data_IF_545305486102
#
_entry.id   IF_545305486102
#
_cell.length_a   1.000
_cell.length_b   1.000
_cell.length_c   1.000
_cell.angle_alpha   90.00
_cell.angle_beta   90.00
_cell.angle_gamma   90.00
#
_symmetry.space_group_name_H-M   'P 1'
#
loop_
_entity.id
_entity.type
_entity.pdbx_description
1 polymer ?
#
# COMPACT_ATOMS: atom_id res chain seq x y z
N UNK A 1 6.20 -37.36 -19.13
CA UNK A 1 6.84 -35.82 -18.66
C UNK A 1 6.99 -35.50 -17.36
N UNK A 2 5.19 -35.58 -16.72
CA UNK A 2 5.55 -35.10 -15.18
C UNK A 2 6.54 -35.84 -14.25
N UNK A 3 5.78 -37.18 -14.85
CA UNK A 3 6.94 -38.17 -13.89
C UNK A 3 8.00 -38.15 -13.76
N UNK A 4 8.43 -38.23 -15.36
CA UNK A 4 10.31 -37.99 -15.26
C UNK A 4 10.90 -36.62 -15.03
N UNK A 5 10.15 -35.71 -14.51
CA UNK A 5 10.21 -34.59 -14.44
C UNK A 5 10.24 -34.43 -12.99
N UNK A 6 9.41 -34.78 -12.29
CA UNK A 6 9.39 -35.23 -10.58
C UNK A 6 10.59 -36.46 -9.78
N UNK A 7 10.79 -37.17 -11.28
CA UNK A 7 12.02 -38.19 -10.84
C UNK A 7 13.33 -37.47 -10.63
N UNK A 8 13.83 -36.45 -11.59
CA UNK A 8 15.07 -35.82 -12.28
C UNK A 8 14.61 -34.87 -10.41
N UNK A 9 14.09 -33.90 -10.55
CA UNK A 9 13.94 -33.55 -9.27
C UNK A 9 14.05 -34.31 -7.74
N UNK A 10 13.26 -35.08 -7.99
CA UNK A 10 13.72 -35.67 -6.54
C UNK A 10 15.35 -36.65 -6.39
N UNK A 11 15.63 -36.69 -7.39
CA UNK A 11 17.11 -37.12 -7.42
C UNK A 11 18.15 -36.02 -7.15
N UNK A 12 17.99 -34.72 -7.93
CA UNK A 12 18.74 -33.56 -8.21
C UNK A 12 18.60 -33.22 -6.66
N UNK A 13 18.12 -33.23 -5.70
CA UNK A 13 17.13 -32.72 -4.75
C UNK A 13 17.73 -33.87 -3.56
N UNK A 14 17.90 -34.75 -3.42
CA UNK A 14 18.59 -36.20 -2.99
C UNK A 14 20.08 -35.90 -2.92
N UNK A 15 20.71 -36.04 -4.42
CA UNK A 15 22.16 -35.92 -4.73
C UNK A 15 22.78 -34.21 -3.89
N UNK A 16 22.15 -33.73 -3.44
CA UNK A 16 22.53 -32.68 -2.84
C UNK A 16 22.54 -32.71 -1.45
N UNK A 17 21.80 -33.01 -0.99
CA UNK A 17 21.46 -33.44 0.19
C UNK A 17 22.45 -34.76 0.84
N UNK A 18 23.11 -35.51 -0.03
CA UNK A 18 23.73 -36.61 -0.07
C UNK A 18 25.11 -36.14 -0.61
N UNK A 19 25.66 -35.22 -0.77
CA UNK A 19 26.98 -34.55 -1.30
C UNK A 19 26.87 -33.21 -2.29
N UNK A 20 28.44 -32.91 -2.28
CA UNK A 20 28.85 -31.43 -2.79
C UNK A 20 28.09 -31.38 -4.57
N UNK A 21 28.17 -30.00 -4.56
CA UNK A 21 28.22 -29.74 -6.21
C UNK A 21 28.98 -31.03 -7.19
N UNK A 22 30.56 -31.42 -7.05
CA UNK A 22 31.05 -32.04 -7.80
C UNK A 22 30.55 -33.10 -8.37
N UNK A 23 29.37 -33.75 -8.50
CA UNK A 23 28.24 -34.36 -9.41
C UNK A 23 27.98 -33.69 -10.09
N UNK A 24 27.39 -32.60 -10.12
CA UNK A 24 26.98 -31.69 -11.09
C UNK A 24 28.08 -31.27 -12.26
N UNK A 25 29.20 -31.14 -11.51
CA UNK A 25 29.93 -30.67 -12.84
C UNK A 25 30.99 -31.84 -13.19
N UNK A 26 30.82 -33.10 -12.77
CA UNK A 26 31.52 -34.26 -13.08
C UNK A 26 30.27 -34.75 -14.72
N UNK A 27 29.18 -33.97 -14.72
CA UNK A 27 28.45 -34.43 -16.13
C UNK A 27 28.97 -34.12 -17.05
N UNK A 28 29.02 -34.48 -17.98
CA UNK A 28 29.84 -34.04 -19.48
C UNK A 28 28.47 -33.49 -20.09
N UNK A 29 28.43 -32.64 -20.37
CA UNK A 29 27.89 -31.46 -20.79
C UNK A 29 28.06 -30.53 -22.44
N UNK A 30 29.15 -31.44 -22.90
CA UNK A 30 29.57 -30.64 -24.11
C UNK A 30 28.70 -30.76 -25.30
N UNK A 31 27.49 -32.04 -25.31
CA UNK A 31 27.36 -31.96 -26.54
C UNK A 31 25.44 -31.47 -25.87
N UNK A 32 25.64 -30.83 -25.39
CA UNK A 32 23.79 -30.24 -24.54
C UNK A 32 23.48 -28.87 -25.06
N UNK A 33 22.43 -28.46 -25.29
CA UNK A 33 21.96 -27.13 -25.83
C UNK A 33 21.82 -26.16 -24.44
N UNK A 34 22.02 -25.45 -24.82
CA UNK A 34 22.08 -24.35 -23.46
C UNK A 34 20.77 -24.20 -22.34
N UNK A 35 19.64 -24.60 -23.62
CA UNK A 35 18.55 -24.93 -22.76
C UNK A 35 18.42 -26.12 -22.12
N UNK A 36 18.76 -26.68 -22.35
CA UNK A 36 18.78 -28.33 -21.36
C UNK A 36 19.97 -28.43 -20.05
N UNK A 37 20.87 -27.50 -20.23
CA UNK A 37 21.87 -26.86 -19.08
C UNK A 37 21.15 -26.14 -18.28
N UNK A 38 20.27 -25.31 -18.55
CA UNK A 38 19.48 -24.16 -17.47
C UNK A 38 18.44 -24.84 -17.17
N UNK A 39 17.03 -26.01 -18.03
CA UNK A 39 16.44 -26.70 -17.39
C UNK A 39 16.92 -27.40 -16.29
N UNK A 40 18.07 -28.34 -16.33
CA UNK A 40 18.76 -28.83 -15.08
C UNK A 40 18.96 -27.71 -14.04
N UNK A 41 19.39 -26.89 -14.55
CA UNK A 41 19.69 -25.61 -13.42
C UNK A 41 18.83 -25.33 -12.47
N UNK A 42 17.63 -25.21 -13.57
CA UNK A 42 16.07 -24.46 -12.54
C UNK A 42 15.40 -25.81 -11.77
N UNK A 43 16.04 -26.97 -11.56
CA UNK A 43 15.81 -28.13 -10.94
C UNK A 43 16.51 -27.50 -9.72
N UNK A 44 17.83 -27.40 -9.61
CA UNK A 44 18.55 -27.51 -8.34
C UNK A 44 18.38 -25.98 -7.51
N UNK A 45 18.93 -25.91 -6.07
CA UNK A 45 17.98 -25.02 -5.04
C UNK A 45 18.90 -23.49 -5.88
N UNK A 46 17.73 -22.92 -5.79
CA UNK A 46 17.45 -20.80 -6.02
C UNK A 46 19.05 -20.49 -4.77
N UNK A 47 20.42 -20.72 -4.90
CA UNK A 47 21.63 -20.25 -4.72
C UNK A 47 22.46 -19.71 -5.26
N UNK A 48 23.32 -19.38 -4.92
CA UNK A 48 24.95 -18.75 -5.37
C UNK A 48 25.38 -19.71 -6.43
N UNK A 49 25.60 -20.98 -6.09
CA UNK A 49 26.43 -21.92 -6.91
C UNK A 49 25.70 -22.40 -7.72
N UNK A 50 24.43 -21.94 -8.24
CA UNK A 50 23.25 -22.12 -9.00
C UNK A 50 23.75 -21.14 -9.69
N UNK A 51 23.25 -19.90 -9.30
CA UNK A 51 23.67 -18.75 -10.19
C UNK A 51 25.45 -18.66 -11.28
N UNK A 52 25.91 -19.19 -10.30
CA UNK A 52 27.61 -18.76 -11.16
C UNK A 52 28.04 -19.97 -11.88
N UNK A 53 26.74 -21.01 -11.91
CA UNK A 53 27.08 -21.41 -12.72
C UNK A 53 25.83 -21.32 -13.72
N UNK A 54 24.53 -21.11 -13.86
CA UNK A 54 24.36 -20.60 -14.77
C UNK A 54 24.95 -19.07 -15.52
N UNK A 55 25.53 -18.61 -14.79
CA UNK A 55 26.41 -17.15 -15.91
C UNK A 55 27.49 -18.13 -16.16
N UNK A 56 28.73 -19.21 -15.34
CA UNK A 56 29.56 -19.84 -16.23
C UNK A 56 29.26 -20.45 -17.83
N UNK A 57 28.00 -21.39 -17.48
CA UNK A 57 27.58 -22.22 -18.71
C UNK A 57 26.67 -21.33 -19.57
N UNK A 58 26.12 -20.93 -19.30
CA UNK A 58 24.90 -20.12 -20.44
C UNK A 58 25.21 -19.12 -20.88
N UNK A 59 26.17 -18.46 -20.42
CA UNK A 59 26.89 -16.88 -20.87
C UNK A 59 25.61 -16.04 -21.23
N UNK A 60 25.61 -15.44 -22.68
CA UNK A 60 24.32 -14.96 -23.22
C UNK A 60 23.35 -15.78 -23.25
N UNK A 61 22.97 -17.12 -23.20
CA UNK A 61 21.85 -18.01 -23.11
C UNK A 61 21.22 -17.75 -21.48
N UNK A 62 22.11 -16.97 -20.35
CA UNK A 62 21.41 -17.11 -19.05
C UNK A 62 20.09 -16.65 -18.96
N UNK A 63 19.31 -15.80 -20.14
CA UNK A 63 18.00 -16.24 -19.96
C UNK A 63 17.34 -17.14 -20.06
N UNK A 64 17.95 -18.01 -20.72
CA UNK A 64 16.93 -19.65 -20.49
C UNK A 64 16.56 -20.36 -19.08
N UNK A 65 17.65 -19.58 -18.10
CA UNK A 65 17.68 -19.91 -16.77
C UNK A 65 16.68 -19.00 -16.02
N UNK A 66 16.82 -18.19 -16.00
CA UNK A 66 16.54 -16.32 -15.32
C UNK A 66 14.75 -16.62 -16.14
N UNK A 67 14.19 -16.83 -16.95
CA UNK A 67 12.66 -17.11 -17.40
C UNK A 67 12.28 -17.95 -16.75
N UNK A 68 13.07 -19.26 -16.20
CA UNK A 68 12.11 -20.57 -15.67
C UNK A 68 12.35 -20.88 -14.56
N UNK A 69 13.15 -20.47 -13.57
CA UNK A 69 13.43 -20.81 -12.65
C UNK A 69 12.63 -20.43 -11.57
N UNK A 70 12.48 -21.45 -10.51
CA UNK A 70 11.10 -20.91 -9.45
C UNK A 70 12.39 -20.11 -8.34
N UNK A 71 11.62 -18.88 -7.84
CA UNK A 71 11.57 -18.75 -6.20
C UNK A 71 11.82 -19.21 -5.32
N UNK A 72 12.58 -20.28 -4.58
CA UNK A 72 12.92 -20.54 -3.13
C UNK A 72 14.11 -20.15 -2.27
N UNK A 73 13.71 -18.89 -2.00
CA UNK A 73 15.13 -18.45 -1.17
C UNK A 73 14.98 -19.21 -0.06
N UNK A 74 13.67 -20.07 0.61
CA UNK A 74 13.77 -20.70 2.27
C UNK A 74 15.19 -21.03 2.34
N UNK A 75 15.53 -21.95 1.04
CA UNK A 75 17.11 -22.99 1.78
C UNK A 75 18.12 -22.34 1.50
N UNK A 76 18.21 -20.72 1.36
CA UNK A 76 19.65 -19.95 1.31
C UNK A 76 19.94 -19.32 2.54
N UNK A 77 20.65 -18.89 2.99
CA UNK A 77 21.13 -18.23 3.53
C UNK A 77 21.69 -17.27 3.57
N UNK A 78 22.44 -16.82 2.13
CA UNK A 78 23.01 -16.06 1.67
C UNK A 78 22.50 -14.80 1.11
N UNK A 79 23.07 -13.57 0.58
CA UNK A 79 22.48 -12.51 -0.21
C UNK A 79 21.56 -12.83 -1.11
N UNK A 80 19.81 -12.62 -1.36
CA UNK A 80 18.92 -13.09 -2.79
C UNK A 80 18.92 -11.78 -3.36
N UNK A 81 19.89 -10.92 -2.94
CA UNK A 81 19.70 -9.53 -3.84
C UNK A 81 20.06 -9.38 -5.50
N UNK A 82 21.30 -10.02 -5.31
CA UNK A 82 21.91 -10.35 -6.61
C UNK A 82 20.63 -11.28 -7.87
N UNK A 83 20.28 -12.36 -6.86
CA UNK A 83 19.80 -12.96 -7.64
C UNK A 83 17.89 -12.36 -8.36
N UNK A 84 17.21 -11.96 -6.98
CA UNK A 84 16.30 -10.93 -6.83
C UNK A 84 16.54 -9.74 -8.41
N UNK A 85 17.31 -8.54 -8.82
CA UNK A 85 17.79 -8.08 -9.55
C UNK A 85 17.92 -8.60 -11.11
N UNK A 86 18.66 -10.15 -10.90
CA UNK A 86 18.26 -10.68 -12.25
C UNK A 86 17.34 -11.05 -12.77
N UNK A 87 15.90 -11.53 -11.84
CA UNK A 87 14.82 -11.13 -12.21
C UNK A 87 13.84 -10.56 -12.32
N UNK A 88 14.71 -9.08 -12.00
CA UNK A 88 13.92 -7.57 -12.62
C UNK A 88 14.48 -7.28 -14.12
N UNK A 89 15.57 -7.79 -14.48
CA UNK A 89 16.48 -7.90 -15.34
C UNK A 89 15.79 -8.44 -17.06
N UNK A 90 15.05 -9.68 -16.19
CA UNK A 90 14.25 -10.44 -17.06
C UNK A 90 12.97 -10.41 -16.95
N UNK A 91 12.46 -9.76 -17.00
CA UNK A 91 11.11 -9.23 -17.05
C UNK A 91 10.24 -9.89 -15.72
N UNK A 92 10.65 -10.42 -14.89
CA UNK A 92 9.90 -11.14 -13.51
C UNK A 92 9.69 -11.13 -12.26
N UNK A 93 8.89 -9.39 -12.25
CA UNK A 93 8.71 -8.59 -10.84
C UNK A 93 7.89 -9.80 -9.86
N UNK A 94 6.52 -10.00 -10.07
CA UNK A 94 6.74 -11.40 -9.37
C UNK A 94 6.97 -12.33 -8.44
N UNK A 95 8.13 -12.84 -9.90
CA UNK A 95 9.37 -13.47 -8.83
C UNK A 95 9.88 -12.82 -8.06
N UNK A 96 10.55 -11.49 -8.38
CA UNK A 96 11.07 -10.87 -7.47
C UNK A 96 10.27 -10.48 -6.51
N UNK A 97 9.27 -10.34 -5.84
CA UNK A 97 7.87 -9.74 -5.14
C UNK A 97 8.15 -10.83 -3.77
N UNK A 98 7.80 -12.22 -4.50
CA UNK A 98 8.05 -13.64 -3.63
C UNK A 98 9.36 -13.84 -2.91
N UNK A 99 10.22 -13.84 -3.73
CA UNK A 99 11.93 -13.47 -2.66
C UNK A 99 11.95 -12.54 -1.97
N UNK A 100 11.78 -11.55 -2.12
CA UNK A 100 11.62 -10.33 -0.66
C UNK A 100 10.52 -10.42 0.03
N UNK A 101 9.73 -10.82 -0.04
CA UNK A 101 8.63 -11.94 0.70
C UNK A 101 9.63 -12.89 1.42
N UNK A 102 9.73 -13.60 1.21
CA UNK A 102 10.24 -14.79 1.72
C UNK A 102 11.70 -14.25 3.08
N UNK A 103 12.78 -13.00 2.09
CA UNK A 103 13.78 -12.49 2.98
C UNK A 103 13.11 -11.79 4.52
N UNK A 104 11.57 -10.98 4.24
CA UNK A 104 11.35 -10.09 5.14
C UNK A 104 10.47 -11.37 6.18
N UNK A 105 10.06 -12.38 5.52
CA UNK A 105 9.46 -13.31 6.83
C UNK A 105 10.72 -13.90 7.27
N UNK A 106 12.11 -14.24 7.20
CA UNK A 106 13.14 -14.54 7.55
C UNK A 106 13.67 -13.74 8.25
N UNK A 107 13.19 -12.41 8.62
CA UNK A 107 13.18 -11.04 8.98
C UNK A 107 14.91 -10.64 8.54
N UNK A 108 15.06 -10.52 7.20
CA UNK A 108 16.23 -10.16 6.96
C UNK A 108 15.82 -8.75 6.40
N UNK A 109 17.19 -7.80 6.18
CA UNK A 109 17.05 -6.45 5.63
C UNK A 109 17.05 -6.74 4.56
N UNK A 110 15.59 -6.33 3.60
CA UNK A 110 15.58 -5.97 1.83
C UNK A 110 15.91 -4.43 1.51
N UNK A 111 16.56 -4.62 0.57
CA UNK A 111 16.71 -3.31 -0.02
C UNK A 111 15.94 -2.74 -0.85
N UNK A 112 15.49 -1.45 -0.04
CA UNK A 112 14.22 -0.53 -0.19
C UNK A 112 13.92 0.09 -1.33
N UNK A 113 15.10 -0.13 -2.75
CA UNK A 113 14.80 0.48 -3.51
C UNK A 113 14.82 -0.80 -4.97
N UNK A 114 15.10 -1.70 -4.25
CA UNK A 114 14.93 -3.16 -4.92
C UNK A 114 13.41 -3.74 -5.30
N UNK A 115 13.29 -3.27 -3.75
CA UNK A 115 11.54 -3.68 -3.73
C UNK A 115 10.27 -2.97 -4.27
N UNK A 116 11.04 -1.19 -4.20
CA UNK A 116 9.91 0.07 -5.32
C UNK A 116 9.99 -0.97 -6.00
N UNK A 117 11.45 -1.03 -7.08
CA UNK A 117 11.19 -1.13 -8.50
C UNK A 117 10.37 -2.58 -8.80
N UNK A 118 10.70 -3.06 -8.14
CA UNK A 118 9.75 -4.57 -8.52
C UNK A 118 8.46 -4.19 -8.28
N UNK A 119 7.94 -3.78 -7.50
CA UNK A 119 6.63 -3.22 -7.32
C UNK A 119 5.98 -2.72 -8.42
N UNK A 120 6.89 -1.44 -8.86
CA UNK A 120 6.56 -1.02 -10.06
C UNK A 120 6.54 -1.46 -11.37
N UNK A 121 7.47 -2.14 -11.30
CA UNK A 121 7.33 -3.62 -12.70
C UNK A 121 6.28 -4.04 -12.96
N UNK A 122 5.94 -4.44 -11.89
CA UNK A 122 4.56 -5.78 -11.69
C UNK A 122 3.36 -4.65 -12.05
N UNK A 123 3.54 -3.67 -11.88
CA UNK A 123 2.51 -2.94 -11.87
C UNK A 123 1.99 -2.63 -13.76
N UNK A 124 3.43 -2.42 -14.51
CA UNK A 124 3.36 -2.47 -15.68
C UNK A 124 3.53 -3.34 -16.76
N UNK A 125 3.24 -4.29 -16.19
CA UNK A 125 3.02 -5.72 -16.63
C UNK A 125 1.57 -6.09 -16.60
N UNK A 126 1.54 -6.24 -15.30
CA UNK A 126 -0.25 -6.96 -14.62
C UNK A 126 -0.53 -5.54 -14.40
N UNK A 127 -2.19 -5.48 -14.84
CA UNK A 127 -3.02 -4.69 -14.16
C UNK A 127 -3.61 -5.02 -12.57
N UNK A 128 -3.00 -4.78 -12.06
CA UNK A 128 -3.32 -4.90 -10.47
C UNK A 128 -4.49 -5.11 -10.32
N UNK A 129 -5.52 -4.37 -10.67
CA UNK A 129 -7.05 -4.11 -10.55
C UNK A 129 -7.94 -5.47 -10.99
N UNK A 130 -6.66 -6.20 -11.96
CA UNK A 130 -7.16 -7.47 -13.09
C UNK A 130 -6.52 -8.64 -12.70
N UNK A 131 -7.79 -9.19 -11.83
CA UNK A 131 -7.42 -10.35 -11.28
C UNK A 131 -5.94 -11.15 -10.75
N UNK A 132 -5.63 -10.33 -9.56
CA UNK A 132 -4.78 -10.83 -8.81
C UNK A 132 -5.93 -11.48 -7.76
N UNK A 133 -6.43 -12.56 -7.67
CA UNK A 133 -7.54 -13.38 -7.44
C UNK A 133 -6.52 -14.49 -6.33
N UNK A 134 -5.15 -14.51 -5.95
CA UNK A 134 -4.19 -15.22 -4.97
C UNK A 134 -4.28 -14.34 -4.07
N UNK A 135 -5.17 -14.53 -3.01
CA UNK A 135 -5.37 -13.77 -1.70
C UNK A 135 -3.41 -14.03 -1.33
N UNK A 136 -2.54 -14.99 -1.00
CA UNK A 136 -1.41 -14.88 -0.62
C UNK A 136 -0.32 -13.83 -1.27
N UNK A 137 -0.74 -13.34 -2.75
CA UNK A 137 0.04 -12.38 -3.58
C UNK A 137 -0.37 -11.00 -2.99
N UNK A 138 -1.64 -11.01 -2.85
CA UNK A 138 -1.91 -9.50 -1.94
C UNK A 138 -1.10 -9.63 -0.90
N UNK A 139 -1.39 -10.62 0.30
CA UNK A 139 -0.65 -10.16 1.35
C UNK A 139 0.68 -9.90 1.33
N UNK A 140 1.52 -11.07 0.36
CA UNK A 140 3.08 -10.21 0.21
C UNK A 140 3.25 -8.59 0.00
N UNK A 141 2.12 -8.59 -1.12
CA UNK A 141 2.49 -6.88 -2.01
C UNK A 141 2.38 -6.36 -0.45
N UNK A 142 1.46 -6.27 -0.06
CA UNK A 142 0.70 -5.19 1.33
C UNK A 142 1.93 -5.68 2.63
N UNK A 143 2.38 -6.90 2.82
CA UNK A 143 3.45 -6.78 3.78
C UNK A 143 4.61 -6.21 3.54
N UNK A 144 5.06 -5.91 2.05
CA UNK A 144 6.51 -5.46 1.32
C UNK A 144 5.86 -3.74 1.32
N UNK A 145 4.84 -3.21 1.14
CA UNK A 145 4.38 -1.94 1.56
C UNK A 145 4.62 -1.38 2.62
N UNK A 146 4.03 -2.32 3.90
CA UNK A 146 4.61 -2.00 5.46
C UNK A 146 5.65 -1.94 5.65
N UNK A 147 6.68 -2.61 5.06
CA UNK A 147 8.09 -2.84 5.24
C UNK A 147 8.38 -1.76 4.83
N UNK A 148 8.10 -1.15 3.31
CA UNK A 148 8.64 0.53 2.94
C UNK A 148 7.98 1.42 3.99
N UNK A 149 6.91 1.14 4.46
CA UNK A 149 6.10 2.69 5.17
C UNK A 149 6.95 2.40 6.06
N UNK A 150 7.34 1.38 6.76
CA UNK A 150 7.91 1.75 8.22
C UNK A 150 9.83 1.53 7.91
N UNK A 151 10.56 2.23 6.94
CA UNK A 151 11.39 2.42 6.37
C UNK A 151 11.34 3.91 6.33
N UNK A 152 11.77 5.04 7.08
CA UNK A 152 12.26 6.59 7.20
C UNK A 152 13.07 6.46 5.79
N UNK A 153 13.85 5.34 5.41
CA UNK A 153 14.94 6.04 4.53
C UNK A 153 14.38 5.66 2.69
N UNK A 154 13.17 5.31 3.13
CA UNK A 154 12.44 5.21 1.84
C UNK A 154 12.05 6.02 0.85
N UNK A 155 12.26 6.23 -0.63
CA UNK A 155 11.93 6.96 -1.52
C UNK A 155 10.03 7.07 -0.99
N UNK A 156 10.43 8.69 -0.77
CA UNK A 156 8.18 8.70 -0.61
C UNK A 156 7.81 9.21 -1.68
N UNK A 157 8.44 9.79 -2.98
CA UNK A 157 7.75 9.63 -4.51
C UNK A 157 7.65 8.30 -4.41
N UNK A 158 8.41 7.25 -4.87
CA UNK A 158 8.32 6.21 -5.32
C UNK A 158 7.14 5.65 -4.22
N UNK A 159 7.46 5.59 -3.05
CA UNK A 159 6.26 4.71 -1.98
C UNK A 159 5.21 5.54 -2.33
N UNK A 160 4.44 6.43 -2.45
CA UNK A 160 3.17 7.43 -2.57
C UNK A 160 2.73 6.34 -3.71
N UNK A 161 3.92 6.34 -5.29
CA UNK A 161 3.19 5.75 -6.48
C UNK A 161 2.69 4.27 -6.04
N UNK A 162 3.65 3.42 -5.73
CA UNK A 162 3.33 1.91 -4.87
C UNK A 162 1.84 2.20 -4.49
N UNK A 163 1.55 2.91 -3.61
CA UNK A 163 0.69 3.10 -2.80
C UNK A 163 -0.84 3.40 -3.51
N UNK A 164 -0.48 4.05 -4.34
CA UNK A 164 -1.91 4.79 -5.47
C UNK A 164 -1.76 3.57 -6.61
N UNK A 165 -1.10 2.53 -6.75
CA UNK A 165 -1.18 1.79 -7.31
C UNK A 165 -2.04 0.67 -7.25
N UNK A 166 -1.43 0.29 -5.88
CA UNK A 166 -1.76 -1.29 -4.89
C UNK A 166 -3.30 -0.66 -4.30
N UNK A 167 -3.75 0.69 -4.40
CA UNK A 167 -4.81 1.24 -3.08
C UNK A 167 -5.66 0.15 -2.85
N UNK A 168 -6.27 -0.39 -3.99
CA UNK A 168 -7.76 -1.19 -4.20
C UNK A 168 -7.17 -2.93 -3.28
N UNK A 169 -5.69 -2.87 -3.35
CA UNK A 169 -5.45 -4.22 -2.48
C UNK A 169 -5.34 -3.72 -0.87
N UNK A 170 -5.08 -2.57 -0.77
CA UNK A 170 -4.63 -2.01 0.60
C UNK A 170 -5.69 -1.94 1.34
N UNK A 171 -5.66 -2.71 2.50
CA UNK A 171 -6.99 -3.03 3.78
C UNK A 171 -6.88 -1.75 4.59
N UNK A 172 -8.15 -1.24 3.86
CA UNK A 172 -9.02 -0.01 4.73
C UNK A 172 -9.34 -0.19 5.69
N UNK A 173 -9.40 -1.33 5.98
CA UNK A 173 -10.70 -1.24 7.59
C UNK A 173 -9.78 -1.77 8.91
N UNK A 174 -8.52 -2.52 8.10
CA UNK A 174 -7.68 -2.62 9.54
C UNK A 174 -6.87 -1.51 10.16
N UNK A 175 -6.82 -1.19 11.01
CA UNK A 175 -6.06 -0.21 12.14
C UNK A 175 -4.50 -0.97 11.53
N UNK A 176 -4.02 -0.55 10.67
CA UNK A 176 -2.35 -0.24 10.70
C UNK A 176 -1.55 -1.44 9.79
N UNK A 177 -2.62 -2.53 9.60
CA UNK A 177 -2.26 -3.79 8.46
C UNK A 177 -1.93 -3.71 7.11
N UNK A 178 -1.84 -2.51 6.48
CA UNK A 178 -1.40 -2.45 5.12
C UNK A 178 -2.40 -1.07 4.28
N UNK A 179 -2.76 -0.06 5.27
CA UNK A 179 -3.49 0.84 5.31
C UNK A 179 -2.86 2.31 4.19
N UNK A 180 -3.08 2.38 3.41
CA UNK A 180 -2.53 3.55 2.55
C UNK A 180 -1.77 5.00 2.83
N UNK A 181 -1.23 4.63 4.66
CA UNK A 181 -0.06 5.22 5.33
C UNK A 181 0.40 6.83 4.45
N UNK A 182 1.58 6.53 3.20
CA UNK A 182 1.73 7.46 2.91
C UNK A 182 0.85 8.90 1.69
N UNK A 183 -0.21 8.35 1.42
CA UNK A 183 -0.73 8.66 0.56
C UNK A 183 -1.77 10.00 1.54
N UNK A 184 -2.04 9.25 2.64
CA UNK A 184 -3.58 9.85 4.24
C UNK A 184 -2.23 10.70 4.21
N UNK A 185 -0.71 10.94 4.57
CA UNK A 185 0.07 11.77 5.27
C UNK A 185 0.05 12.87 4.21
N UNK A 186 0.00 12.29 2.81
CA UNK A 186 0.25 13.42 1.93
C UNK A 186 -1.22 13.99 1.51
N UNK A 187 -2.91 13.72 2.27
CA UNK A 187 -3.49 14.71 2.23
C UNK A 187 -3.75 15.61 3.05
N UNK A 188 -2.95 14.87 4.49
CA UNK A 188 -2.82 15.34 5.56
C UNK A 188 -2.08 16.69 5.04
N UNK A 189 -0.84 16.87 4.59
CA UNK A 189 0.35 17.64 4.76
C UNK A 189 -0.02 19.01 2.94
N UNK A 190 -0.57 18.42 2.12
CA UNK A 190 -0.69 18.94 0.48
C UNK A 190 -1.91 19.52 0.70
N UNK A 191 -2.68 20.56 0.76
CA UNK A 191 -3.71 20.99 0.35
C UNK A 191 -3.90 21.23 -1.12
N UNK A 192 -2.89 20.93 -2.36
CA UNK A 192 -3.45 20.75 -3.48
C UNK A 192 -3.57 19.45 -3.81
N UNK A 193 -2.72 18.66 -3.03
CA UNK A 193 -3.14 17.30 -3.63
C UNK A 193 -4.92 17.02 -3.07
N UNK A 194 -4.78 17.29 -2.07
CA UNK A 194 -6.93 17.02 -1.76
C UNK A 194 -7.48 17.80 -2.14
N UNK A 195 -7.28 18.89 -3.22
CA UNK A 195 -8.25 19.36 -3.97
C UNK A 195 -8.17 19.20 -5.12
N UNK A 196 -6.78 18.15 -5.62
CA UNK A 196 -6.86 17.54 -6.60
C UNK A 196 -7.95 16.32 -7.06
N UNK A 197 -8.05 15.50 -5.89
CA UNK A 197 -8.11 14.12 -5.91
C UNK A 197 -9.82 14.89 -5.18
N UNK A 198 -10.57 15.84 -4.98
CA UNK A 198 -12.05 16.48 -4.50
C UNK A 198 -12.16 16.74 -6.07
N UNK A 199 -11.52 17.70 -6.83
CA UNK A 199 -11.95 17.99 -8.08
C UNK A 199 -11.74 16.57 -9.59
N UNK A 200 -11.34 15.34 -9.14
CA UNK A 200 -11.36 14.66 -9.65
C UNK A 200 -12.75 13.37 -9.62
N UNK A 201 -13.01 13.59 -8.54
CA UNK A 201 -14.17 12.93 -7.67
C UNK A 201 -15.25 13.20 -8.17
N UNK A 202 -15.33 14.55 -7.63
CA UNK A 202 -16.41 15.09 -7.23
C UNK A 202 -16.90 15.99 -8.67
N UNK A 203 -18.25 16.58 -9.25
CA UNK A 203 -18.69 17.51 -10.38
C UNK A 203 -18.14 18.80 -9.71
N UNK A 204 -18.14 19.75 -9.84
CA UNK A 204 -18.38 21.08 -10.07
C UNK A 204 -19.50 21.44 -9.58
N UNK A 205 -19.95 22.40 -8.24
CA UNK A 205 -21.70 23.12 -7.65
C UNK A 205 -22.17 23.34 -9.67
N UNK A 206 -23.52 22.81 -9.36
CA UNK A 206 -24.35 23.14 -10.79
C UNK A 206 -23.74 22.21 -11.97
N UNK A 207 -22.91 21.77 -11.99
CA UNK A 207 -22.31 20.67 -13.55
C UNK A 207 -23.20 19.11 -13.10
N UNK A 208 -23.65 18.76 -14.33
CA UNK A 208 -23.67 17.29 -13.96
C UNK A 208 -22.98 16.15 -14.57
N UNK A 209 -22.74 15.42 -13.62
CA UNK A 209 -21.87 14.30 -13.83
C UNK A 209 -21.55 13.83 -15.25
N UNK A 210 -20.48 14.05 -15.59
CA UNK A 210 -20.22 12.99 -16.96
C UNK A 210 -20.59 11.42 -16.95
N UNK A 211 -21.57 11.27 -17.75
CA UNK A 211 -22.41 10.30 -18.09
C UNK A 211 -21.20 9.00 -18.65
N UNK A 212 -20.54 9.22 -19.62
CA UNK A 212 -19.25 8.61 -19.90
C UNK A 212 -18.44 7.48 -19.66
N UNK A 213 -17.97 6.70 -19.55
CA UNK A 213 -16.83 5.63 -18.33
C UNK A 213 -15.45 6.65 -19.28
N UNK A 214 -15.33 7.59 -18.42
CA UNK A 214 -13.24 8.06 -18.62
C UNK A 214 -12.52 7.24 -18.62
N UNK A 215 -11.95 7.45 -19.52
CA UNK A 215 -10.37 6.16 -19.51
C UNK A 215 -9.58 6.66 -17.75
N UNK A 216 -10.15 7.69 -16.69
CA UNK A 216 -9.71 8.20 -15.61
C UNK A 216 -10.61 7.16 -14.91
N UNK A 217 -11.64 6.32 -15.10
CA UNK A 217 -12.26 5.70 -13.96
C UNK A 217 -11.91 4.84 -12.83
N UNK A 218 -10.47 4.11 -12.75
CA UNK A 218 -9.51 3.68 -11.84
C UNK A 218 -9.32 4.52 -11.16
N UNK A 219 -8.74 5.86 -11.55
CA UNK A 219 -8.43 7.05 -10.36
C UNK A 219 -9.17 7.56 -10.01
N UNK A 220 -10.19 7.69 -10.34
CA UNK A 220 -11.93 8.29 -9.61
C UNK A 220 -12.03 7.55 -8.57
N UNK A 221 -12.23 5.91 -9.13
CA UNK A 221 -12.28 4.84 -7.54
C UNK A 221 -11.67 4.84 -6.66
N UNK A 222 -10.40 5.13 -6.72
CA UNK A 222 -8.96 5.20 -5.99
C UNK A 222 -9.21 6.64 -5.04
N UNK A 223 -9.45 7.57 -5.89
CA UNK A 223 -9.19 8.79 -5.51
C UNK A 223 -10.48 8.95 -4.44
N UNK A 224 -11.85 8.48 -4.61
CA UNK A 224 -13.09 8.10 -3.83
C UNK A 224 -12.84 7.47 -2.67
N UNK A 225 -12.30 6.14 -2.93
CA UNK A 225 -11.93 5.11 -2.15
C UNK A 225 -10.67 6.01 -1.06
N UNK A 226 -9.81 6.64 -1.70
CA UNK A 226 -8.84 7.55 -0.46
C UNK A 226 -9.34 8.08 0.43
N UNK A 227 -10.21 9.12 -0.03
CA UNK A 227 -10.97 10.54 0.37
C UNK A 227 -12.17 9.54 1.11
N UNK A 228 -12.62 8.94 1.11
CA UNK A 228 -13.74 7.97 2.45
C UNK A 228 -12.88 7.43 3.34
N UNK A 229 -11.70 6.72 3.43
CA UNK A 229 -11.42 6.22 3.94
C UNK A 229 -10.27 6.91 5.49
N UNK A 230 -9.63 8.04 4.70
CA UNK A 230 -8.92 8.83 5.60
C UNK A 230 -8.62 9.11 6.24
N UNK A 231 -7.86 8.98 7.89
CA UNK A 231 -8.30 9.22 8.82
C UNK A 231 -7.28 10.24 9.45
N UNK A 232 -5.69 10.44 9.01
CA UNK A 232 -4.88 11.63 9.16
C UNK A 232 -5.58 12.56 9.18
N UNK A 233 -5.40 13.46 10.63
CA UNK A 233 -5.95 14.98 10.48
C UNK A 233 -4.86 16.08 9.95
N UNK A 234 -5.40 17.10 8.87
CA UNK A 234 -4.42 17.90 8.71
C UNK A 234 -4.25 18.67 9.22
N UNK A 235 -2.52 19.08 9.01
CA UNK A 235 -1.47 19.48 10.74
C UNK A 235 -0.81 18.42 10.88
N UNK A 236 -1.16 17.30 11.13
CA UNK A 236 -0.59 16.22 11.62
C UNK A 236 0.60 15.79 11.28
N UNK A 237 2.14 16.00 11.59
CA UNK A 237 2.84 15.65 11.27
C UNK A 237 3.39 14.07 11.41
N UNK A 238 4.93 14.07 10.71
CA UNK A 238 4.92 11.88 10.40
C UNK A 238 5.23 12.21 11.81
N UNK A 239 4.93 11.69 12.16
CA UNK A 239 4.99 10.64 13.47
C UNK A 239 3.74 11.11 14.68
N UNK A 240 3.26 11.49 13.95
CA UNK A 240 1.55 11.38 14.94
C UNK A 240 0.98 13.02 15.85
N UNK A 241 1.89 13.89 15.41
CA UNK A 241 2.41 15.37 16.41
C UNK A 241 1.23 16.41 16.10
N UNK A 242 0.60 16.73 15.91
CA UNK A 242 -0.53 18.03 15.52
C UNK A 242 0.18 19.12 15.40
N UNK A 243 0.26 19.62 14.72
CA UNK A 243 0.80 21.32 14.28
C UNK A 243 -0.48 22.33 14.06
N UNK A 244 -1.28 22.85 15.42
CA UNK A 244 -2.24 23.58 14.58
C UNK A 244 -1.97 24.98 13.88
N UNK A 245 -1.22 25.22 13.88
CA UNK A 245 -0.84 26.07 12.58
C UNK A 245 -0.53 25.72 11.19
N UNK A 246 0.02 24.91 11.51
CA UNK A 246 0.36 23.83 10.25
C UNK A 246 -1.29 23.47 9.49
N UNK A 247 -2.30 23.30 10.46
CA UNK A 247 -3.76 22.84 10.23
C UNK A 247 -4.45 23.83 9.79
N UNK A 248 -4.33 25.67 10.55
CA UNK A 248 -4.81 26.69 10.13
C UNK A 248 -4.39 27.15 8.82
N UNK A 249 -3.23 26.66 8.41
CA UNK A 249 -2.71 27.49 7.02
C UNK A 249 -3.21 26.42 6.03
N UNK A 250 -3.43 25.11 5.95
CA UNK A 250 -3.90 24.18 5.29
C UNK A 250 -4.90 24.56 4.83
N UNK A 251 -6.09 24.67 6.17
CA UNK A 251 -7.35 24.71 5.74
C UNK A 251 -7.67 26.19 4.84
N UNK A 252 -6.91 27.21 5.40
CA UNK A 252 -6.97 28.19 4.42
C UNK A 252 -6.50 28.31 2.98
N UNK A 253 -5.55 27.19 2.59
CA UNK A 253 -5.19 26.75 1.29
C UNK A 253 -6.49 26.37 0.19
N UNK A 254 -6.74 25.35 1.18
CA UNK A 254 -8.01 24.09 0.72
C UNK A 254 -9.02 25.21 0.33
N UNK A 255 -9.83 25.90 1.27
CA UNK A 255 -10.91 26.81 1.41
C UNK A 255 -10.89 27.71 -0.12
N UNK A 256 -9.40 28.48 -0.38
CA UNK A 256 -9.27 29.42 -1.40
C UNK A 256 -9.08 28.78 -2.93
N UNK A 257 -8.88 27.35 -3.05
CA UNK A 257 -8.75 26.44 -4.35
C UNK A 257 -10.08 26.35 -4.43
N UNK A 258 -11.03 25.38 -3.43
CA UNK A 258 -12.28 24.54 -3.40
C UNK A 258 -13.08 25.88 -3.81
N UNK A 259 -13.27 26.89 -2.78
CA UNK A 259 -13.67 27.85 -3.54
C UNK A 259 -13.87 28.49 -4.81
N UNK A 260 -12.38 28.70 -5.53
CA UNK A 260 -12.41 29.16 -6.90
C UNK A 260 -12.83 27.59 -7.74
N UNK A 261 -13.03 26.59 -7.65
CA UNK A 261 -12.75 25.43 -8.53
C UNK A 261 -14.59 25.24 -8.21
N UNK A 262 -15.24 25.53 -7.51
CA UNK A 262 -16.75 25.36 -7.52
C UNK A 262 -16.85 24.07 -6.15
N UNK A 263 -16.34 23.46 -5.66
CA UNK A 263 -16.16 22.36 -4.73
C UNK A 263 -16.06 22.76 -3.49
N UNK A 264 -16.50 23.90 -3.13
CA UNK A 264 -16.19 23.83 -1.57
C UNK A 264 -17.18 23.07 -0.34
N UNK A 265 -18.17 22.99 -0.87
CA UNK A 265 -19.11 21.98 0.06
C UNK A 265 -18.85 20.60 -0.38
N UNK A 266 -18.56 19.80 -0.83
CA UNK A 266 -17.61 18.55 -0.86
C UNK A 266 -16.58 18.58 -0.13
N UNK A 267 -15.71 19.18 -0.19
CA UNK A 267 -14.40 19.55 0.06
C UNK A 267 -14.74 19.53 1.71
N UNK A 268 -15.49 20.49 1.85
CA UNK A 268 -15.67 20.54 3.89
C UNK A 268 -16.43 19.81 4.17
N UNK A 269 -17.31 18.68 3.80
CA UNK A 269 -17.94 17.97 3.58
C UNK A 269 -16.97 16.53 4.20
N UNK A 270 -15.91 16.36 3.33
CA UNK A 270 -15.07 15.50 3.47
C UNK A 270 -13.40 15.78 4.55
N UNK A 271 -13.45 16.98 4.46
CA UNK A 271 -12.72 17.57 5.09
C UNK A 271 -13.38 17.25 7.08
N UNK A 272 -14.38 17.40 6.93
CA UNK A 272 -15.48 17.43 8.72
C UNK A 272 -15.19 15.81 9.02
N UNK A 273 -15.30 15.31 7.64
CA UNK A 273 -15.51 13.51 8.68
C UNK A 273 -14.08 13.24 8.76
N UNK A 274 -12.82 13.74 8.47
CA UNK A 274 -11.81 13.52 8.53
C UNK A 274 -11.44 14.09 10.07
N UNK A 275 -12.13 15.11 10.73
CA UNK A 275 -11.91 16.05 11.93
C UNK A 275 -12.26 15.21 13.31
N UNK A 276 -12.96 14.22 12.93
CA UNK A 276 -13.65 13.42 14.03
C UNK A 276 -12.31 12.69 14.53
N UNK A 277 -11.18 12.25 13.91
CA UNK A 277 -9.97 12.16 14.08
C UNK A 277 -8.87 12.95 14.95
N UNK A 278 -9.62 13.98 15.14
CA UNK A 278 -9.00 15.58 15.80
C UNK A 278 -8.05 14.95 17.10
N UNK A 279 -7.59 15.19 17.81
CA UNK A 279 -6.65 15.11 19.16
C UNK A 279 -7.45 15.67 20.01
N UNK A 280 -7.43 14.71 21.12
CA UNK A 280 -7.92 15.68 22.65
C UNK A 280 -6.96 17.05 23.10
N UNK A 281 -7.31 17.77 23.55
CA UNK A 281 -6.33 18.79 24.38
C UNK A 281 -5.95 18.03 25.39
N UNK A 282 -4.15 18.40 25.63
CA UNK A 282 -3.74 18.13 26.98
C UNK A 282 -4.32 18.91 28.55
N UNK A 283 -5.43 19.41 28.45
CA UNK A 283 -5.87 20.25 29.72
C UNK A 283 -7.44 19.88 29.38
N UNK A 284 -8.00 18.44 28.90
CA UNK A 284 -9.07 17.64 28.90
C UNK A 284 -10.46 18.14 28.34
N UNK A 285 -9.79 19.02 27.37
CA UNK A 285 -11.18 19.62 26.64
C UNK A 285 -10.93 18.34 25.52
N UNK A 286 -12.33 17.64 25.25
CA UNK A 286 -12.31 16.28 24.31
C UNK A 286 -11.96 16.79 22.50
N UNK A 287 -11.82 18.22 22.19
CA UNK A 287 -11.68 18.69 21.07
C UNK A 287 -10.76 19.68 20.67
N UNK A 288 -9.70 19.66 19.95
CA UNK A 288 -8.23 20.63 20.37
C UNK A 288 -8.90 21.88 19.70
N UNK A 289 -8.91 23.01 20.81
CA UNK A 289 -9.20 24.06 20.45
C UNK A 289 -9.09 25.04 18.65
N UNK A 290 -8.35 24.70 18.00
CA UNK A 290 -8.23 25.05 16.51
C UNK A 290 -9.38 24.77 15.89
N UNK A 291 -9.06 23.21 16.07
CA UNK A 291 -10.20 22.63 15.22
C UNK A 291 -12.13 22.64 16.04
N UNK A 292 -11.89 22.94 17.17
CA UNK A 292 -13.45 23.40 17.59
C UNK A 292 -13.71 25.38 17.12
N UNK A 293 -12.10 25.96 16.95
CA UNK A 293 -12.88 27.26 16.11
C UNK A 293 -13.15 27.27 14.75
N UNK A 294 -12.18 26.26 14.04
CA UNK A 294 -13.09 26.03 12.65
C UNK A 294 -14.07 25.33 12.23
N UNK A 295 -14.91 24.50 13.26
CA UNK A 295 -16.21 24.12 13.42
C UNK A 295 -17.40 25.34 13.58
N UNK A 296 -16.87 26.16 14.64
CA UNK A 296 -17.76 27.18 15.20
C UNK A 296 -17.74 27.80 14.12
N UNK A 297 -16.95 28.28 13.21
CA UNK A 297 -17.06 29.00 12.00
C UNK A 297 -18.37 29.72 11.24
N UNK A 298 -19.06 30.45 11.04
CA UNK A 298 -20.42 31.12 10.95
C UNK A 298 -20.75 30.34 9.57
N UNK A 299 -19.86 30.49 8.27
CA UNK A 299 -20.43 29.86 6.97
C UNK A 299 -20.09 28.73 6.66
N UNK A 300 -19.25 27.80 7.82
CA UNK A 300 -19.02 26.54 7.72
C UNK A 300 -20.22 25.26 7.95
N UNK A 301 -21.19 25.17 7.82
CA UNK A 301 -22.13 24.39 7.55
C UNK A 301 -22.10 23.11 7.19
N UNK A 302 -20.95 23.16 5.97
CA UNK A 302 -20.74 21.89 5.30
C UNK A 302 -19.51 20.79 5.82
N UNK A 303 -18.68 21.61 6.86
CA UNK A 303 -18.09 21.22 7.38
C UNK A 303 -18.31 20.46 8.51
N UNK A 304 -19.16 21.54 9.55
CA UNK A 304 -19.79 20.79 10.26
C UNK A 304 -20.76 19.23 10.42
N UNK A 305 -21.81 19.14 8.93
CA UNK A 305 -22.11 18.28 8.60
C UNK A 305 -21.35 17.01 8.03
N UNK A 306 -20.34 17.55 7.67
CA UNK A 306 -19.19 16.42 7.12
C UNK A 306 -18.93 15.22 8.69
N UNK A 307 -18.33 16.60 9.56
CA UNK A 307 -18.23 16.16 11.12
C UNK A 307 -19.00 15.43 11.82
N UNK A 308 -20.36 15.27 11.34
CA UNK A 308 -21.61 14.72 12.06
C UNK A 308 -21.53 13.88 11.20
N UNK A 309 -21.76 13.90 9.96
CA UNK A 309 -21.67 12.35 9.40
C UNK A 309 -20.18 11.44 9.68
N UNK A 310 -18.74 11.94 10.18
CA UNK A 310 -18.08 11.10 10.59
C UNK A 310 -18.23 10.85 11.85
N UNK A 311 -19.01 11.45 12.46
CA UNK A 311 -19.14 10.97 13.92
C UNK A 311 -20.76 9.80 13.91
N UNK A 312 -20.98 9.88 13.13
CA UNK A 312 -22.34 8.57 12.47
C UNK A 312 -21.43 7.52 12.00
N UNK A 313 -20.38 7.55 11.01
CA UNK A 313 -19.63 6.48 10.30
C UNK A 313 -18.62 5.86 11.09
N UNK A 314 -18.20 6.43 12.35
CA UNK A 314 -17.06 5.94 13.26
C UNK A 314 -17.78 5.38 14.28
N UNK A 315 -18.58 4.72 13.85
CA UNK A 315 -19.68 3.97 14.75
C UNK A 315 -19.33 2.61 14.55
N UNK A 316 -19.37 2.03 13.08
CA UNK A 316 -19.32 1.04 12.34
C UNK A 316 -20.75 0.12 12.37
N UNK A 317 -20.82 -1.11 11.59
CA UNK A 317 -21.97 -1.73 12.09
C UNK A 317 -22.28 -2.07 13.14
N UNK A 318 -23.63 -1.55 13.42
CA UNK A 318 -24.45 -2.08 14.68
C UNK A 318 -25.74 -2.55 14.54
N UNK A 319 -26.33 -3.54 15.57
CA UNK A 319 -27.33 -4.14 15.40
C UNK A 319 -27.99 -3.11 17.04
N UNK A 320 -29.61 -3.07 15.96
CA UNK A 320 -30.28 -2.12 17.29
C UNK A 320 -31.01 -3.18 18.45
N UNK A 321 -29.76 -2.44 19.36
CA UNK A 321 -30.79 -2.98 21.00
C UNK A 321 -31.79 -2.45 20.86
N UNK A 322 -32.99 -3.57 21.13
CA UNK A 322 -34.36 -3.03 21.27
C UNK A 322 -34.79 -2.03 22.91
N UNK A 323 -33.49 -2.19 23.98
CA UNK A 323 -33.75 -1.46 25.03
C UNK A 323 -32.96 -0.03 24.66
N UNK A 324 -32.45 0.29 23.58
CA UNK A 324 -31.84 1.34 22.85
C UNK A 324 -30.79 1.73 24.67
N UNK A 325 -29.85 0.94 24.36
CA UNK A 325 -28.86 1.00 25.98
C UNK A 325 -27.47 1.58 25.02
N UNK A 326 -27.40 1.18 23.73
CA UNK A 326 -26.18 1.89 23.17
C UNK A 326 -26.69 3.13 22.85
N UNK A 327 -27.34 3.86 22.42
CA UNK A 327 -28.08 5.02 22.06
C UNK A 327 -28.14 5.80 22.91
N UNK A 328 -28.59 5.28 24.42
CA UNK A 328 -28.61 6.59 25.19
C UNK A 328 -27.47 6.55 25.69
N UNK A 329 -26.20 5.61 25.75
CA UNK A 329 -25.21 6.21 26.38
C UNK A 329 -24.47 6.75 24.89
N UNK A 330 -25.03 7.06 24.16
CA UNK A 330 -23.85 8.18 22.63
C UNK A 330 -24.53 9.52 22.76
N UNK A 331 -26.46 9.59 23.18
CA UNK A 331 -26.71 10.25 23.01
C UNK A 331 -26.16 11.21 24.43
N UNK A 332 -26.09 10.51 25.93
CA UNK A 332 -25.50 11.28 27.08
C UNK A 332 -23.80 11.85 26.53
N UNK A 333 -23.45 10.95 25.95
CA UNK A 333 -21.57 10.98 25.20
C UNK A 333 -21.89 12.61 24.83
N UNK A 334 -22.47 12.64 23.77
CA UNK A 334 -22.40 13.64 23.21
C UNK A 334 -23.26 14.84 23.42
N UNK A 335 -24.26 14.68 24.19
CA UNK A 335 -24.58 16.07 24.80
C UNK A 335 -23.73 16.68 26.16
N UNK A 336 -22.84 16.00 26.82
CA UNK A 336 -21.67 15.81 28.24
C UNK A 336 -20.89 17.04 26.91
N UNK A 337 -20.36 16.52 25.68
CA UNK A 337 -19.57 17.05 24.87
C UNK A 337 -20.18 18.57 24.40
N UNK A 338 -21.30 18.63 24.34
CA UNK A 338 -21.73 19.98 23.88
C UNK A 338 -21.79 20.91 24.80
N UNK A 339 -22.07 20.53 26.05
CA UNK A 339 -21.95 21.29 27.80
C UNK A 339 -20.67 21.73 28.11
N UNK A 340 -19.67 21.09 27.73
CA UNK A 340 -18.69 21.24 27.90
C UNK A 340 -17.71 22.39 26.73
N UNK A 341 -18.61 22.49 25.96
CA UNK A 341 -18.30 23.45 24.79
C UNK A 341 -18.54 24.76 25.03
N UNK A 342 -20.31 24.43 25.74
CA UNK A 342 -21.19 25.71 25.78
C UNK A 342 -20.76 26.56 26.38
N UNK A 343 -20.17 25.74 28.11
CA UNK A 343 -19.65 26.34 29.44
C UNK A 343 -18.57 26.11 29.85
N UNK A 344 -17.90 26.51 28.90
CA UNK A 344 -16.14 26.33 28.70
C UNK A 344 -16.16 28.02 27.93
#
# INVERSE_FOLDING_TARGET
NHKLWSLVTAYCWHRKLMGNWQWFDDINKTDWEPKQIALLLCILPFEKNSWDRAARLLGENEGDYWNNTSVNTYQTEEDTEYALRKLLEFNRPSAAIEGLSIDLFKKKNINLELACTALLALVQIEDPTGKIDNYHITEIITEIIKALQENAATDQDKLSKIEWAYLPLLDWHSDGDGSPVTLENRLASDPDFFCELIQLTYPAKGEKPKEEPSPQQNNITNAYSLLSTWKIVPGTQIGGEFDPGAFTKWLSQTEKIVSASGHYDVAMIQLGNVLVNAPEEPDGLWIHPVIAKALNGKKRSDLRKGYSIGIYNSRGVHTIDPKAKQERTLAKKYQQRADQVENG
#
